data_IF_017222527729
#
_entry.id   IF_017222527729
#
_cell.length_a   1.000
_cell.length_b   1.000
_cell.length_c   1.000
_cell.angle_alpha   90.00
_cell.angle_beta   90.00
_cell.angle_gamma   90.00
#
_symmetry.space_group_name_H-M   'P 1'
#
loop_
_entity.id
_entity.type
_entity.pdbx_description
1 polymer ?
#
# COMPACT_ATOMS: atom_id res chain seq x y z
N UNK A 1 -46.22 45.07 -15.47
CA UNK A 1 -47.37 44.15 -15.32
C UNK A 1 -46.34 42.75 -16.46
N UNK A 2 -45.70 41.92 -15.62
CA UNK A 2 -44.68 40.99 -16.24
C UNK A 2 -45.67 39.63 -15.92
N UNK A 3 -46.14 38.96 -17.64
CA UNK A 3 -46.76 37.79 -17.57
C UNK A 3 -46.04 36.86 -17.09
N UNK A 4 -45.79 36.08 -16.53
CA UNK A 4 -45.83 34.84 -16.15
C UNK A 4 -46.41 33.83 -16.70
N UNK A 5 -45.53 33.14 -17.66
CA UNK A 5 -46.05 32.11 -18.70
C UNK A 5 -45.92 30.86 -17.54
N UNK A 6 -47.34 30.28 -17.82
CA UNK A 6 -47.35 28.76 -16.68
C UNK A 6 -46.41 28.03 -17.69
N UNK A 7 -45.62 26.56 -16.71
CA UNK A 7 -45.07 25.66 -16.75
C UNK A 7 -45.83 24.99 -17.17
N UNK A 8 -45.88 24.29 -18.10
CA UNK A 8 -46.47 23.34 -18.75
C UNK A 8 -46.43 22.18 -17.62
N UNK A 9 -47.46 21.59 -17.71
CA UNK A 9 -47.43 20.33 -16.29
C UNK A 9 -46.54 18.61 -17.50
N UNK A 10 -45.73 18.44 -17.13
CA UNK A 10 -44.66 16.97 -17.52
C UNK A 10 -46.01 16.32 -17.80
N UNK A 11 -45.65 16.02 -18.86
CA UNK A 11 -46.64 15.04 -20.04
C UNK A 11 -47.04 13.65 -19.61
N UNK A 12 -47.66 12.33 -19.46
CA UNK A 12 -47.60 11.43 -19.05
C UNK A 12 -46.65 10.69 -19.33
N UNK A 13 -46.03 10.62 -20.43
CA UNK A 13 -44.42 9.99 -21.27
C UNK A 13 -43.46 10.22 -19.68
N UNK A 14 -43.60 11.67 -19.24
CA UNK A 14 -42.28 11.91 -18.53
C UNK A 14 -42.61 11.65 -17.11
N UNK A 15 -43.58 11.10 -16.67
CA UNK A 15 -43.82 10.85 -15.40
C UNK A 15 -43.89 9.54 -15.28
N UNK A 16 -43.84 8.98 -16.78
CA UNK A 16 -44.03 7.12 -16.75
C UNK A 16 -42.54 6.82 -16.73
N UNK A 17 -41.36 7.65 -17.49
CA UNK A 17 -40.27 7.53 -17.63
C UNK A 17 -39.66 7.95 -15.93
N UNK A 18 -39.92 8.26 -15.48
CA UNK A 18 -39.71 9.12 -14.02
C UNK A 18 -39.91 7.78 -12.96
N UNK A 19 -41.04 7.42 -13.29
CA UNK A 19 -41.55 6.57 -12.29
C UNK A 19 -40.64 5.16 -12.50
N UNK A 20 -40.73 4.69 -13.84
CA UNK A 20 -39.62 3.34 -14.50
C UNK A 20 -38.59 3.87 -14.02
N UNK A 21 -37.86 5.26 -14.25
CA UNK A 21 -36.25 5.06 -13.77
C UNK A 21 -36.27 5.09 -12.24
N UNK A 22 -37.01 5.34 -11.15
CA UNK A 22 -37.42 5.62 -9.89
C UNK A 22 -37.10 4.03 -9.95
N UNK A 23 -37.68 3.14 -10.01
CA UNK A 23 -38.41 1.88 -9.33
C UNK A 23 -37.04 0.58 -10.30
N UNK A 24 -36.48 1.34 -11.02
CA UNK A 24 -35.35 0.69 -11.43
C UNK A 24 -34.41 1.20 -10.55
N UNK A 25 -34.16 2.43 -10.23
CA UNK A 25 -32.94 2.43 -9.07
C UNK A 25 -33.58 1.84 -7.94
N UNK A 26 -34.38 1.62 -6.81
CA UNK A 26 -34.64 0.85 -6.30
C UNK A 26 -34.90 -0.29 -6.45
N UNK A 27 -34.80 -0.99 -7.40
CA UNK A 27 -35.00 -2.59 -7.73
C UNK A 27 -34.83 -3.82 -6.53
N UNK A 28 -33.64 -3.02 -6.19
CA UNK A 28 -33.18 -4.29 -4.94
C UNK A 28 -33.92 -4.41 -3.48
N UNK A 29 -34.05 -2.87 -2.84
CA UNK A 29 -34.73 -2.94 -2.05
C UNK A 29 -36.25 -2.98 -2.08
N UNK A 30 -36.37 -3.10 -3.46
CA UNK A 30 -37.79 -3.34 -3.47
C UNK A 30 -38.52 -4.67 -3.76
N UNK A 31 -37.36 -5.44 -4.26
CA UNK A 31 -37.04 -6.73 -4.48
C UNK A 31 -37.16 -7.73 -3.01
N UNK A 32 -36.20 -7.22 -2.04
CA UNK A 32 -36.04 -7.82 -0.61
C UNK A 32 -37.38 -7.20 -0.07
N UNK A 33 -38.21 -5.74 0.14
CA UNK A 33 -39.42 -5.60 0.58
C UNK A 33 -40.61 -6.67 -0.17
N UNK A 34 -40.44 -6.57 -1.24
CA UNK A 34 -41.59 -7.81 -2.51
C UNK A 34 -41.36 -8.96 -1.53
N UNK A 35 -39.60 -9.57 -1.45
CA UNK A 35 -39.80 -11.13 -0.64
C UNK A 35 -40.14 -11.41 0.39
N UNK A 36 -39.98 -10.28 1.61
CA UNK A 36 -41.14 -9.87 2.92
C UNK A 36 -42.62 -9.98 2.61
N UNK A 37 -42.97 -9.01 1.72
CA UNK A 37 -44.42 -9.16 1.96
C UNK A 37 -44.94 -10.15 1.22
N UNK A 38 -44.59 -10.52 -0.10
CA UNK A 38 -45.44 -11.26 -0.98
C UNK A 38 -46.34 -12.14 -0.64
N UNK A 39 -44.84 -13.23 0.12
CA UNK A 39 -45.61 -14.37 0.80
C UNK A 39 -46.29 -14.36 1.75
N UNK A 40 -46.25 -13.53 2.29
CA UNK A 40 -47.72 -13.11 3.62
C UNK A 40 -48.50 -12.77 2.84
N UNK A 41 -48.78 -11.85 1.97
CA UNK A 41 -50.05 -11.55 1.43
C UNK A 41 -50.88 -12.77 0.44
N UNK A 42 -49.77 -13.22 0.24
CA UNK A 42 -50.76 -14.32 -0.94
C UNK A 42 -51.05 -15.24 -0.23
N UNK A 43 -51.07 -15.59 1.50
CA UNK A 43 -51.54 -16.34 2.46
C UNK A 43 -52.07 -15.75 3.15
N UNK A 44 -52.21 -14.72 3.21
CA UNK A 44 -53.10 -13.93 3.93
C UNK A 44 -54.57 -13.51 3.38
N UNK A 45 -54.37 -13.52 1.60
CA UNK A 45 -55.86 -13.65 1.00
C UNK A 45 -56.49 -14.73 0.39
N UNK A 46 -55.30 -15.96 0.12
CA UNK A 46 -55.80 -17.31 0.05
C UNK A 46 -56.61 -18.19 1.22
N UNK A 47 -56.20 -17.99 2.60
CA UNK A 47 -55.76 -18.87 3.37
C UNK A 47 -56.46 -18.21 4.66
N UNK A 48 -55.52 -17.23 5.19
CA UNK A 48 -55.84 -16.73 6.52
C UNK A 48 -54.73 -15.95 6.78
N UNK A 49 -55.02 -13.99 7.09
CA UNK A 49 -54.59 -12.81 7.38
C UNK A 49 -53.53 -12.92 8.73
N UNK A 50 -54.39 -13.87 9.74
CA UNK A 50 -53.04 -14.25 10.64
C UNK A 50 -51.97 -14.59 9.81
N UNK A 51 -51.99 -16.38 9.36
CA UNK A 51 -51.15 -17.16 9.07
C UNK A 51 -50.35 -16.50 8.01
N UNK A 52 -51.00 -15.42 7.04
CA UNK A 52 -50.00 -14.38 6.17
C UNK A 52 -49.05 -13.54 7.17
N UNK A 53 -49.53 -13.27 7.78
CA UNK A 53 -48.85 -11.98 9.28
C UNK A 53 -47.60 -12.63 9.36
N UNK A 54 -48.06 -13.91 10.23
CA UNK A 54 -46.65 -15.05 10.79
C UNK A 54 -45.79 -15.52 9.72
N UNK A 55 -46.08 -15.67 8.72
CA UNK A 55 -45.23 -15.92 7.70
C UNK A 55 -43.86 -14.53 7.45
N UNK A 56 -44.92 -13.67 7.09
CA UNK A 56 -44.12 -12.03 7.05
C UNK A 56 -42.91 -12.39 7.74
N UNK A 57 -43.26 -12.19 9.05
CA UNK A 57 -42.52 -11.96 10.14
C UNK A 57 -41.75 -13.71 10.26
N UNK A 58 -41.78 -14.70 10.17
CA UNK A 58 -40.85 -15.47 10.15
C UNK A 58 -39.64 -15.42 9.46
N UNK A 59 -40.08 -15.08 7.59
CA UNK A 59 -39.39 -14.46 6.52
C UNK A 59 -38.34 -13.19 7.38
N UNK A 60 -39.29 -12.48 8.15
CA UNK A 60 -38.22 -11.33 8.53
C UNK A 60 -37.09 -11.68 9.44
N UNK A 61 -37.93 -12.33 10.45
CA UNK A 61 -36.85 -13.57 11.26
C UNK A 61 -35.82 -13.91 11.13
N UNK A 62 -35.43 -14.54 9.84
CA UNK A 62 -35.32 -15.26 9.07
C UNK A 62 -33.86 -14.36 8.56
N UNK A 63 -34.36 -13.63 7.57
CA UNK A 63 -33.42 -12.21 7.17
C UNK A 63 -32.51 -11.70 7.91
N UNK A 64 -33.05 -11.66 9.24
CA UNK A 64 -32.25 -10.61 10.07
C UNK A 64 -31.37 -11.62 10.95
N UNK A 65 -32.00 -12.91 11.49
CA UNK A 65 -31.47 -13.68 12.82
C UNK A 65 -30.27 -14.70 12.01
N UNK A 66 -30.68 -15.14 10.65
CA UNK A 66 -29.71 -16.51 9.96
C UNK A 66 -28.36 -15.32 9.96
N UNK A 67 -26.81 -15.82 10.40
CA UNK A 67 -25.82 -14.68 10.14
C UNK A 67 -25.53 -14.99 8.55
N UNK A 68 -25.45 -15.81 7.54
CA UNK A 68 -25.62 -16.15 6.02
C UNK A 68 -26.55 -14.78 5.49
N UNK A 69 -27.65 -14.96 5.63
CA UNK A 69 -28.81 -14.38 5.40
C UNK A 69 -28.97 -12.64 5.40
N UNK A 70 -28.57 -12.25 6.46
CA UNK A 70 -28.15 -11.01 7.40
C UNK A 70 -26.77 -10.65 6.90
N UNK A 71 -25.82 -11.20 6.20
CA UNK A 71 -24.57 -10.83 5.61
C UNK A 71 -24.93 -10.49 3.76
N UNK A 72 -26.18 -11.13 3.86
CA UNK A 72 -25.87 -11.64 2.02
C UNK A 72 -27.24 -10.08 2.11
N UNK A 73 -27.97 -9.80 2.73
CA UNK A 73 -28.81 -8.28 2.75
C UNK A 73 -28.31 -7.54 2.67
N UNK A 74 -27.00 -7.68 3.99
CA UNK A 74 -26.66 -5.96 3.84
C UNK A 74 -25.40 -5.72 3.20
N UNK A 75 -24.62 -6.99 2.66
CA UNK A 75 -23.96 -6.70 1.10
C UNK A 75 -24.71 -5.98 -0.19
N UNK A 76 -25.64 -6.80 -0.19
CA UNK A 76 -26.87 -6.30 -1.70
C UNK A 76 -27.44 -4.75 -1.22
N UNK A 77 -27.37 -4.38 -0.08
CA UNK A 77 -28.43 -2.86 0.36
C UNK A 77 -27.30 -2.25 0.16
N UNK A 78 -26.16 -2.60 0.83
CA UNK A 78 -24.72 -1.89 0.73
C UNK A 78 -24.39 -1.22 -0.99
N UNK A 79 -24.34 -2.79 -1.70
CA UNK A 79 -23.89 -2.06 -3.01
C UNK A 79 -25.08 -1.33 -3.90
N UNK A 80 -26.66 -1.36 -3.68
CA UNK A 80 -27.46 -1.03 -4.01
C UNK A 80 -27.00 0.67 -3.57
N UNK A 81 -27.25 1.04 -2.26
CA UNK A 81 -27.19 2.35 -1.50
C UNK A 81 -26.08 2.87 -2.13
N UNK A 82 -24.89 2.52 -2.24
CA UNK A 82 -23.64 3.22 -2.54
C UNK A 82 -23.63 3.40 -4.33
N UNK A 83 -23.93 2.64 -5.13
CA UNK A 83 -24.35 2.34 -6.62
C UNK A 83 -25.30 3.81 -6.82
N UNK A 84 -27.03 3.59 -5.81
CA UNK A 84 -27.53 4.70 -6.15
C UNK A 84 -27.41 6.21 -6.12
N UNK A 85 -26.17 6.41 -5.17
CA UNK A 85 -25.62 7.61 -4.51
C UNK A 85 -24.30 8.11 -5.48
N UNK A 86 -23.73 7.22 -6.17
CA UNK A 86 -23.00 7.40 -7.14
C UNK A 86 -23.68 7.79 -8.28
N UNK A 87 -24.93 7.00 -8.93
CA UNK A 87 -25.58 6.97 -10.34
C UNK A 87 -26.22 8.71 -10.22
N UNK A 88 -27.06 8.85 -9.00
CA UNK A 88 -27.67 10.50 -8.45
C UNK A 88 -26.44 11.61 -8.86
N UNK A 89 -25.39 11.05 -8.31
CA UNK A 89 -24.20 12.40 -8.26
C UNK A 89 -23.60 12.56 -9.76
N UNK A 90 -23.62 11.85 -10.89
CA UNK A 90 -23.29 11.54 -11.79
C UNK A 90 -24.23 12.31 -12.73
N UNK A 91 -25.11 11.75 -12.39
CA UNK A 91 -26.35 12.27 -13.43
C UNK A 91 -26.97 14.17 -12.86
N UNK A 92 -26.65 14.64 -11.81
CA UNK A 92 -26.53 15.83 -11.44
C UNK A 92 -25.49 16.60 -12.38
N UNK A 93 -24.10 16.10 -12.63
CA UNK A 93 -23.32 16.57 -12.86
C UNK A 93 -23.04 16.41 -14.68
N UNK A 94 -24.15 15.34 -15.07
CA UNK A 94 -23.81 15.29 -16.91
C UNK A 94 -24.12 16.33 -17.51
N UNK A 95 -25.04 17.44 -17.17
CA UNK A 95 -25.19 18.35 -18.31
C UNK A 95 -24.17 19.77 -18.24
N UNK A 96 -22.57 19.39 -17.36
CA UNK A 96 -21.64 20.26 -17.42
C UNK A 96 -20.65 19.45 -18.07
N UNK A 97 -20.63 18.15 -18.09
CA UNK A 97 -18.93 17.14 -18.23
C UNK A 97 -18.99 16.00 -18.49
N UNK A 98 -20.27 15.92 -18.73
CA UNK A 98 -20.63 14.29 -19.19
C UNK A 98 -21.52 14.07 -19.87
N UNK A 99 -21.92 13.66 -21.06
CA UNK A 99 -22.65 13.69 -22.25
C UNK A 99 -23.87 12.20 -22.14
N UNK A 100 -25.00 12.83 -22.40
CA UNK A 100 -26.28 11.94 -22.37
C UNK A 100 -26.12 10.58 -21.60
N UNK A 101 -25.10 9.78 -20.94
CA UNK A 101 -25.39 8.34 -20.89
C UNK A 101 -23.86 8.17 -19.20
N UNK A 102 -24.61 8.38 -18.29
CA UNK A 102 -23.86 8.21 -17.15
C UNK A 102 -23.04 6.61 -17.21
N UNK A 103 -21.45 6.85 -16.78
CA UNK A 103 -20.96 5.36 -16.75
C UNK A 103 -21.42 4.67 -15.50
N UNK A 104 -21.90 2.99 -15.65
CA UNK A 104 -22.20 2.35 -15.11
C UNK A 104 -21.46 1.48 -14.18
N UNK A 105 -21.84 1.45 -12.66
CA UNK A 105 -21.59 0.87 -11.70
C UNK A 105 -21.79 -0.37 -12.19
N UNK A 106 -20.39 -1.25 -11.99
CA UNK A 106 -21.25 -2.81 -11.97
C UNK A 106 -20.32 -3.36 -10.91
N UNK A 107 -19.52 -2.65 -9.93
CA UNK A 107 -18.69 -3.26 -8.77
C UNK A 107 -19.09 -2.58 -7.42
N UNK A 108 -18.90 -3.00 -6.48
CA UNK A 108 -19.05 -1.87 -5.50
C UNK A 108 -18.43 -2.75 -4.23
N UNK A 109 -17.17 -2.50 -3.43
CA UNK A 109 -16.43 -3.28 -2.04
C UNK A 109 -16.35 -2.24 -1.12
N UNK A 110 -16.41 -2.43 -0.14
CA UNK A 110 -15.75 -1.78 1.05
C UNK A 110 -14.62 -2.12 1.37
N UNK A 111 -13.36 -0.94 1.53
CA UNK A 111 -12.31 -0.92 1.88
C UNK A 111 -12.17 -0.28 3.12
N UNK A 112 -10.76 -0.44 3.71
CA UNK A 112 -10.93 0.57 4.93
C UNK A 112 -11.01 2.23 5.01
N UNK A 113 -10.22 2.44 3.72
CA UNK A 113 -10.84 4.26 3.15
C UNK A 113 -11.80 4.19 3.14
N UNK A 114 -13.06 3.72 2.67
CA UNK A 114 -14.27 3.86 2.42
C UNK A 114 -14.74 3.15 1.60
N UNK A 115 -14.84 3.40 0.12
CA UNK A 115 -15.68 2.28 -0.58
C UNK A 115 -15.49 2.72 -2.05
N UNK A 116 -14.72 1.18 -2.62
CA UNK A 116 -14.21 1.28 -4.19
C UNK A 116 -15.52 0.83 -4.97
N UNK A 117 -15.83 1.44 -6.13
CA UNK A 117 -16.65 1.35 -6.86
C UNK A 117 -15.86 1.11 -8.54
N UNK A 118 -16.29 -0.33 -9.09
CA UNK A 118 -16.03 -0.40 -10.40
C UNK A 118 -17.01 0.28 -11.68
N UNK A 119 -16.52 0.87 -12.10
CA UNK A 119 -17.32 1.70 -12.90
C UNK A 119 -16.49 1.69 -13.89
N UNK A 120 -17.90 1.06 -15.44
CA UNK A 120 -17.74 1.26 -16.72
C UNK A 120 -18.10 2.00 -17.46
N UNK A 121 -17.22 2.98 -18.61
CA UNK A 121 -17.34 4.22 -18.73
C UNK A 121 -18.37 3.37 -20.05
N UNK A 122 -19.03 4.82 -20.75
CA UNK A 122 -20.13 4.07 -21.81
C UNK A 122 -19.56 4.85 -23.03
N UNK A 123 -19.77 4.31 -23.94
CA UNK A 123 -19.05 4.68 -25.86
C UNK A 123 -19.52 6.23 -25.90
N UNK A 124 -18.65 6.83 -26.57
CA UNK A 124 -18.62 7.90 -26.28
C UNK A 124 -18.06 9.30 -25.51
N UNK A 125 -17.67 8.17 -23.90
CA UNK A 125 -16.92 9.59 -22.99
C UNK A 125 -16.05 8.20 -22.58
N UNK A 126 -15.02 9.21 -21.97
CA UNK A 126 -13.46 8.65 -21.36
C UNK A 126 -13.39 9.09 -20.19
N UNK A 127 -12.30 8.25 -19.87
CA UNK A 127 -11.60 8.21 -18.11
C UNK A 127 -11.33 9.63 -17.90
N UNK A 128 -11.03 10.43 -18.67
CA UNK A 128 -10.59 11.72 -18.32
C UNK A 128 -11.68 12.80 -17.76
N UNK A 129 -12.85 12.68 -19.09
CA UNK A 129 -14.17 13.05 -18.35
C UNK A 129 -14.14 12.71 -17.17
N UNK A 130 -14.30 11.47 -16.46
CA UNK A 130 -14.71 11.05 -15.14
C UNK A 130 -13.54 11.89 -14.19
N UNK A 131 -12.22 12.06 -14.73
CA UNK A 131 -11.15 12.94 -13.83
C UNK A 131 -11.52 14.15 -14.06
N UNK A 132 -11.85 15.11 -14.37
CA UNK A 132 -12.43 15.98 -14.46
C UNK A 132 -13.41 17.00 -12.91
N UNK A 133 -14.59 15.39 -13.48
CA UNK A 133 -15.65 15.76 -12.59
C UNK A 133 -15.88 15.26 -11.07
N UNK A 134 -14.12 14.90 -11.05
CA UNK A 134 -13.75 14.19 -9.70
C UNK A 134 -13.70 15.29 -8.11
N UNK A 135 -13.84 16.52 -8.12
CA UNK A 135 -13.87 17.82 -7.55
C UNK A 135 -15.27 17.69 -7.09
N UNK A 136 -16.22 17.96 -8.01
CA UNK A 136 -17.59 18.16 -7.72
C UNK A 136 -18.50 16.93 -7.41
N UNK A 137 -18.01 15.77 -7.73
CA UNK A 137 -18.20 14.17 -7.27
C UNK A 137 -18.08 14.31 -5.97
N UNK A 138 -16.91 14.52 -5.67
CA UNK A 138 -16.55 14.42 -3.97
C UNK A 138 -17.34 14.75 -3.11
N UNK A 139 -17.53 16.26 -3.33
CA UNK A 139 -18.55 17.00 -2.80
C UNK A 139 -19.65 16.75 -2.80
N UNK A 140 -20.48 16.17 -4.04
CA UNK A 140 -22.23 15.50 -3.99
C UNK A 140 -21.74 14.36 -3.37
N UNK A 141 -21.38 13.59 -3.33
CA UNK A 141 -21.19 12.33 -2.13
C UNK A 141 -20.90 12.55 -0.96
N UNK A 142 -20.52 13.60 -0.46
CA UNK A 142 -19.98 14.12 0.98
C UNK A 142 -18.60 13.11 1.19
N UNK A 143 -17.72 12.68 0.50
CA UNK A 143 -16.55 12.09 0.61
C UNK A 143 -15.40 12.79 0.99
N UNK A 144 -14.20 12.58 1.68
CA UNK A 144 -12.94 13.55 1.61
C UNK A 144 -12.42 13.41 0.00
N UNK A 145 -12.41 12.69 -0.23
CA UNK A 145 -11.46 12.34 -1.98
C UNK A 145 -12.27 10.95 -2.84
N UNK A 146 -11.97 11.38 -3.81
CA UNK A 146 -12.21 10.47 -5.05
C UNK A 146 -11.11 10.15 -5.57
N UNK A 147 -10.64 8.45 -5.72
CA UNK A 147 -9.51 8.69 -7.01
C UNK A 147 -10.19 7.81 -7.86
N UNK A 148 -9.85 7.79 -9.09
CA UNK A 148 -9.35 7.17 -10.22
C UNK A 148 -8.38 6.38 -10.92
N UNK A 149 -8.72 4.91 -10.86
CA UNK A 149 -7.86 4.17 -11.60
C UNK A 149 -8.09 3.11 -12.49
N UNK A 150 -7.30 3.25 -13.37
CA UNK A 150 -7.59 2.88 -14.89
C UNK A 150 -7.08 1.11 -14.55
N UNK A 151 -8.25 0.54 -15.54
CA UNK A 151 -7.48 -1.08 -15.30
C UNK A 151 -6.67 -1.29 -16.49
N UNK A 152 -5.65 -2.20 -16.55
CA UNK A 152 -4.81 -2.12 -17.05
C UNK A 152 -4.96 -2.77 -18.52
N UNK A 153 -6.22 -3.49 -18.71
CA UNK A 153 -6.86 -4.87 -19.61
C UNK A 153 -8.10 -4.15 -20.47
N UNK A 154 -8.54 -3.15 -19.79
CA UNK A 154 -9.87 -2.51 -20.84
C UNK A 154 -9.62 -1.01 -19.96
N UNK A 155 -9.55 -0.14 -21.08
CA UNK A 155 -9.53 0.94 -21.33
C UNK A 155 -11.07 1.52 -20.72
N UNK A 156 -12.21 0.93 -20.58
CA UNK A 156 -13.29 1.39 -20.79
C UNK A 156 -14.06 1.09 -19.23
N UNK A 157 -12.92 0.21 -18.42
CA UNK A 157 -13.36 -0.54 -17.03
C UNK A 157 -12.34 0.84 -15.85
N UNK A 158 -12.66 1.20 -14.97
CA UNK A 158 -12.32 2.07 -14.58
C UNK A 158 -12.59 1.37 -12.88
N UNK A 159 -11.64 2.25 -11.73
CA UNK A 159 -12.02 1.88 -10.24
C UNK A 159 -11.80 3.24 -9.48
N UNK A 160 -13.07 3.49 -8.56
CA UNK A 160 -12.82 4.80 -8.61
C UNK A 160 -12.90 4.41 -7.01
N UNK A 161 -12.06 5.02 -6.03
CA UNK A 161 -12.18 5.08 -4.49
C UNK A 161 -12.48 6.48 -4.26
N UNK A 162 -13.75 6.07 -2.92
CA UNK A 162 -14.62 6.93 -2.47
C UNK A 162 -14.06 6.82 -0.91
N UNK A 163 -13.03 8.03 -0.71
CA UNK A 163 -12.65 7.77 0.44
C UNK A 163 -13.71 9.05 1.40
N UNK A 164 -13.55 8.04 2.46
CA UNK A 164 -14.14 8.52 3.68
C UNK A 164 -13.15 8.90 5.17
N UNK A 165 -12.74 8.08 5.22
CA UNK A 165 -11.25 8.13 6.15
C UNK A 165 -10.37 7.70 5.40
N UNK A 166 -9.34 8.80 6.40
CA UNK A 166 -7.53 8.35 5.63
C UNK A 166 -7.03 7.57 6.13
N UNK A 167 -6.98 5.96 5.76
CA UNK A 167 -6.10 5.22 6.36
C UNK A 167 -4.86 5.45 6.76
N UNK A 168 -4.09 6.69 6.07
CA UNK A 168 -2.89 6.96 6.29
C UNK A 168 -2.60 8.02 7.59
N UNK A 169 -4.12 8.61 7.73
CA UNK A 169 -3.80 9.61 9.17
C UNK A 169 -3.65 9.06 10.11
N UNK A 170 -3.71 7.39 10.68
CA UNK A 170 -3.84 7.48 11.81
C UNK A 170 -2.31 7.43 11.81
N UNK A 171 -1.61 7.32 13.74
CA UNK A 171 -0.47 8.15 14.24
C UNK A 171 0.65 7.06 14.01
N UNK A 172 -0.05 5.41 14.08
CA UNK A 172 1.24 4.43 14.39
C UNK A 172 0.08 2.89 14.11
N UNK A 173 1.01 2.67 13.22
CA UNK A 173 0.43 0.97 12.95
C UNK A 173 1.01 -0.21 13.24
N UNK A 174 0.57 -0.86 13.98
CA UNK A 174 1.58 -2.26 14.25
C UNK A 174 2.09 -2.70 13.59
N UNK A 175 3.34 -3.27 12.92
CA UNK A 175 3.65 -4.06 12.32
C UNK A 175 3.19 -5.90 12.18
N UNK A 176 2.43 -6.19 11.72
CA UNK A 176 1.83 -7.82 11.50
C UNK A 176 3.19 -8.90 11.84
N UNK A 177 4.55 -8.24 11.88
CA UNK A 177 5.53 -9.78 12.41
C UNK A 177 5.86 -10.05 13.29
N UNK A 178 5.43 -8.77 14.51
CA UNK A 178 5.48 -8.74 16.01
C UNK A 178 4.87 -10.17 16.55
N UNK A 179 3.75 -10.69 16.17
CA UNK A 179 3.27 -11.87 16.81
C UNK A 179 3.87 -13.58 16.18
N UNK A 180 4.50 -13.05 15.14
CA UNK A 180 5.41 -14.48 14.10
C UNK A 180 6.37 -14.92 15.08
N UNK A 181 6.51 -15.88 14.98
CA UNK A 181 7.97 -16.75 15.54
C UNK A 181 8.82 -16.27 14.89
N UNK A 182 8.60 -16.43 13.32
CA UNK A 182 9.96 -15.66 12.71
C UNK A 182 9.45 -15.67 11.31
N UNK A 183 9.88 -14.88 10.71
CA UNK A 183 9.65 -14.05 9.36
C UNK A 183 10.50 -15.12 7.99
N UNK A 184 10.30 -14.73 6.76
CA UNK A 184 10.42 -15.32 5.71
C UNK A 184 10.97 -13.84 4.71
N UNK A 185 12.24 -13.48 4.92
CA UNK A 185 12.73 -12.65 4.19
C UNK A 185 12.51 -13.02 2.59
N UNK A 186 12.43 -13.84 2.04
CA UNK A 186 12.61 -14.29 0.61
C UNK A 186 11.25 -14.18 -0.05
N UNK A 187 10.42 -14.35 0.69
CA UNK A 187 8.85 -13.95 0.18
C UNK A 187 8.26 -12.41 0.25
N UNK A 188 6.96 -12.17 -0.02
CA UNK A 188 7.07 -10.90 -0.23
C UNK A 188 6.25 -10.55 1.41
N UNK A 189 6.99 -9.61 1.92
CA UNK A 189 6.46 -8.85 3.48
C UNK A 189 5.95 -7.85 3.76
N UNK A 190 4.97 -7.80 4.24
CA UNK A 190 3.58 -6.61 4.52
C UNK A 190 5.00 -5.45 5.17
N UNK A 191 5.60 -4.61 4.81
CA UNK A 191 5.88 -3.28 4.95
C UNK A 191 5.47 -2.03 5.07
N UNK A 192 3.75 -2.04 5.70
CA UNK A 192 3.11 -0.78 5.55
C UNK A 192 1.32 -0.94 5.02
N UNK A 193 0.71 0.40 5.17
CA UNK A 193 -1.02 -0.09 4.37
C UNK A 193 -0.62 1.18 3.17
N UNK A 194 -1.24 0.63 2.09
CA UNK A 194 -1.63 1.93 0.86
C UNK A 194 -2.92 2.93 1.46
N UNK A 195 -3.27 3.49 0.44
CA UNK A 195 -4.33 4.71 0.91
C UNK A 195 -5.96 3.99 0.80
N UNK A 196 -5.84 2.94 0.23
CA UNK A 196 -7.19 1.69 0.22
C UNK A 196 -7.26 1.05 1.60
N UNK A 197 -6.04 1.05 2.80
CA UNK A 197 -5.75 -0.24 3.86
C UNK A 197 -5.42 -0.78 3.46
N UNK A 198 -4.96 -1.59 2.67
CA UNK A 198 -4.25 -3.12 1.96
C UNK A 198 -2.89 -2.81 2.30
N UNK A 199 -2.35 -4.12 2.74
CA UNK A 199 -0.96 -4.42 2.62
C UNK A 199 -0.04 -3.87 2.00
N UNK A 200 0.97 -3.37 1.72
CA UNK A 200 2.12 -2.97 1.06
C UNK A 200 2.88 -4.02 1.24
N UNK A 201 3.58 -4.70 -0.02
CA UNK A 201 4.09 -6.17 0.56
C UNK A 201 5.70 -5.71 -0.59
N UNK A 202 6.39 -6.02 0.16
CA UNK A 202 8.17 -5.60 -0.41
C UNK A 202 8.66 -7.16 -0.13
N UNK A 203 9.21 -7.61 -1.46
CA UNK A 203 9.94 -8.83 -1.47
C UNK A 203 11.93 -8.51 -0.90
N UNK A 204 12.77 -9.26 0.06
CA UNK A 204 14.03 -8.09 0.19
C UNK A 204 14.74 -9.41 -1.03
N UNK A 205 14.34 -10.40 -1.16
CA UNK A 205 14.86 -11.35 -2.00
C UNK A 205 14.92 -10.56 -3.42
N UNK A 206 16.09 -10.32 -3.96
CA UNK A 206 16.79 -9.92 -5.30
C UNK A 206 16.55 -8.46 -5.52
N UNK A 207 15.81 -7.83 -4.61
CA UNK A 207 16.02 -6.01 -4.23
C UNK A 207 16.51 -5.51 -3.23
N UNK A 208 17.56 -4.43 -3.70
CA UNK A 208 17.77 -3.62 -3.05
C UNK A 208 16.74 -2.02 -2.37
N UNK A 209 17.20 -1.97 -1.49
CA UNK A 209 16.29 -0.39 -1.08
C UNK A 209 16.63 0.39 -0.70
N UNK A 210 16.12 1.67 -0.96
CA UNK A 210 16.92 2.99 -0.72
C UNK A 210 15.84 3.90 -0.32
N UNK A 211 15.94 3.93 0.94
CA UNK A 211 14.99 4.96 1.71
C UNK A 211 15.57 6.55 2.27
N UNK A 212 14.90 7.46 1.26
CA UNK A 212 15.11 9.00 1.23
C UNK A 212 14.11 9.79 2.27
N UNK A 213 14.78 11.02 2.94
CA UNK A 213 13.45 11.82 3.18
C UNK A 213 14.26 12.58 4.43
N UNK A 214 13.41 13.52 4.77
CA UNK A 214 14.18 14.59 6.03
C UNK A 214 13.93 13.80 7.39
N UNK A 215 14.60 14.32 8.36
CA UNK A 215 14.16 14.44 9.79
C UNK A 215 12.84 13.93 10.05
N UNK A 216 12.36 12.95 10.81
CA UNK A 216 11.69 13.22 11.95
C UNK A 216 10.34 12.44 10.50
N UNK A 217 10.64 12.72 9.04
CA UNK A 217 9.75 11.49 8.09
C UNK A 217 9.59 10.37 8.59
N UNK A 218 10.24 9.58 9.53
CA UNK A 218 9.74 7.93 9.55
C UNK A 218 10.58 6.84 8.81
N UNK A 219 12.23 6.95 8.39
CA UNK A 219 12.67 6.52 7.71
C UNK A 219 12.43 5.23 9.05
N UNK A 220 13.80 5.68 9.98
CA UNK A 220 13.61 4.88 10.94
C UNK A 220 12.95 3.80 11.29
N UNK A 221 11.80 3.99 11.15
CA UNK A 221 11.11 3.09 11.23
C UNK A 221 10.68 2.50 9.96
N UNK A 222 10.61 3.08 8.86
CA UNK A 222 10.67 1.66 7.63
C UNK A 222 11.90 0.91 7.99
N UNK A 223 12.96 1.70 7.91
CA UNK A 223 14.02 0.74 7.93
C UNK A 223 13.87 -0.56 9.37
N UNK A 224 13.42 0.21 10.42
CA UNK A 224 13.40 -0.88 11.63
C UNK A 224 12.77 -2.39 11.20
N UNK A 225 11.86 -2.23 10.37
CA UNK A 225 10.77 -2.94 9.74
C UNK A 225 11.43 -3.69 8.79
N UNK A 226 12.29 -3.43 7.92
CA UNK A 226 13.10 -4.36 7.29
C UNK A 226 14.14 -5.08 7.79
N UNK A 227 14.39 -4.18 8.84
CA UNK A 227 15.62 -4.98 9.85
C UNK A 227 15.24 -5.87 10.56
N UNK A 228 13.70 -5.92 10.72
CA UNK A 228 13.49 -6.76 11.55
C UNK A 228 12.41 -8.37 11.22
N UNK A 229 12.53 -8.08 9.54
CA UNK A 229 12.17 -8.63 8.84
C UNK A 229 13.51 -9.38 8.68
N UNK A 230 14.45 -9.19 8.46
CA UNK A 230 16.13 -9.92 8.05
C UNK A 230 15.91 -10.77 9.37
N UNK A 231 16.27 -10.12 10.50
CA UNK A 231 16.80 -10.46 11.61
C UNK A 231 15.90 -11.70 12.08
N UNK A 232 14.79 -11.66 11.99
CA UNK A 232 13.75 -12.92 12.51
C UNK A 232 13.56 -14.22 11.57
N UNK A 233 14.44 -14.04 10.60
CA UNK A 233 14.95 -15.03 9.28
C UNK A 233 16.15 -15.99 9.49
N UNK A 234 16.19 -16.73 10.31
CA UNK A 234 17.28 -17.86 10.36
C UNK A 234 18.55 -17.81 9.06
N UNK A 235 17.80 -17.62 7.93
CA UNK A 235 17.97 -17.74 6.43
C UNK A 235 18.78 -16.87 6.20
N UNK A 236 19.15 -15.51 6.98
CA UNK A 236 19.54 -14.13 6.68
C UNK A 236 21.01 -14.02 6.78
N UNK A 237 22.08 -13.48 6.89
CA UNK A 237 23.15 -12.77 7.60
C UNK A 237 22.82 -11.36 7.46
N UNK A 238 23.42 -10.73 8.98
CA UNK A 238 23.06 -9.03 8.67
C UNK A 238 24.26 -8.78 8.93
N UNK A 239 24.14 -7.44 8.27
CA UNK A 239 25.66 -6.70 8.39
C UNK A 239 25.62 -5.22 8.27
N UNK A 240 25.83 -4.59 9.47
CA UNK A 240 25.10 -3.46 10.21
C UNK A 240 26.46 -2.26 9.95
N UNK A 241 26.08 -0.98 9.32
CA UNK A 241 26.95 -0.01 9.10
C UNK A 241 26.12 1.18 9.82
N UNK A 242 25.91 1.38 11.02
CA UNK A 242 25.57 2.54 11.28
C UNK A 242 26.23 3.77 11.84
N UNK A 243 26.73 4.62 11.29
CA UNK A 243 27.50 6.06 11.26
C UNK A 243 27.14 6.59 12.32
N UNK A 244 25.83 6.64 12.96
CA UNK A 244 25.72 7.28 14.22
C UNK A 244 25.83 6.40 15.91
N UNK A 245 26.19 5.07 15.66
CA UNK A 245 25.62 3.92 16.93
C UNK A 245 24.62 3.95 17.64
N UNK A 246 23.66 4.33 16.73
CA UNK A 246 21.82 4.27 17.70
C UNK A 246 21.20 3.62 16.82
N UNK A 247 20.81 3.75 15.87
CA UNK A 247 19.82 3.36 14.87
C UNK A 247 19.34 1.86 14.85
N UNK A 248 20.96 1.50 14.45
CA UNK A 248 21.13 -0.39 14.19
C UNK A 248 21.75 -0.99 15.93
N UNK A 249 21.95 -0.24 16.74
CA UNK A 249 22.61 -0.69 17.94
C UNK A 249 21.87 -1.77 18.64
N UNK A 250 20.60 -2.36 18.76
CA UNK A 250 19.86 -2.68 19.50
C UNK A 250 19.84 -4.00 18.22
N UNK A 251 20.09 -4.31 16.89
CA UNK A 251 20.29 -5.38 15.97
C UNK A 251 21.92 -6.02 16.54
N UNK A 252 22.97 -5.33 17.05
CA UNK A 252 24.11 -5.71 17.18
C UNK A 252 24.58 -6.94 17.68
N UNK A 253 23.31 -7.74 18.56
CA UNK A 253 23.68 -9.42 18.90
C UNK A 253 23.14 -10.03 17.88
N UNK A 254 22.39 -9.76 16.76
CA UNK A 254 22.14 -10.84 15.89
C UNK A 254 22.56 -10.66 14.35
N UNK A 255 23.57 -9.64 14.25
CA UNK A 255 24.68 -9.10 13.35
C UNK A 255 25.90 -10.22 12.89
N UNK A 256 26.31 -10.51 11.98
CA UNK A 256 27.74 -10.84 11.62
C UNK A 256 28.80 -10.08 12.12
N UNK A 257 28.70 -8.78 11.73
CA UNK A 257 29.16 -7.21 11.41
C UNK A 257 28.72 -6.21 11.68
N UNK A 258 28.76 -5.26 13.11
CA UNK A 258 28.38 -3.91 13.42
C UNK A 258 29.29 -2.86 13.00
N UNK A 259 29.64 -1.98 12.49
CA UNK A 259 30.28 -1.06 12.35
C UNK A 259 29.76 0.25 12.04
N UNK A 260 30.73 1.59 12.65
CA UNK A 260 30.23 2.47 13.14
C UNK A 260 30.62 3.45 11.98
N UNK A 261 31.42 4.79 12.64
CA UNK A 261 31.30 5.54 11.33
C UNK A 261 33.17 5.80 10.49
N UNK A 262 33.63 4.40 11.12
CA UNK A 262 35.02 4.68 10.47
C UNK A 262 34.46 4.04 9.14
N UNK A 263 35.12 4.51 8.20
CA UNK A 263 34.85 3.93 6.80
C UNK A 263 35.98 3.33 6.73
N UNK A 264 37.12 2.93 6.68
CA UNK A 264 37.91 2.05 6.07
C UNK A 264 37.25 1.01 6.78
N UNK A 265 37.22 0.50 8.00
CA UNK A 265 36.11 -0.59 8.73
C UNK A 265 34.88 -1.07 7.62
N UNK A 266 33.76 -0.21 7.32
CA UNK A 266 32.60 -0.33 6.14
C UNK A 266 33.30 -0.56 4.88
N UNK A 267 34.03 -0.01 4.02
CA UNK A 267 35.11 -0.51 3.35
C UNK A 267 35.83 -1.70 3.27
N UNK A 268 35.78 -2.08 4.41
CA UNK A 268 36.91 -3.59 4.39
C UNK A 268 35.50 -4.81 4.46
N UNK A 269 34.34 -4.33 5.28
CA UNK A 269 33.49 -4.97 5.35
C UNK A 269 32.65 -5.75 3.86
N UNK A 270 32.35 -4.03 3.20
CA UNK A 270 31.88 -4.24 1.65
C UNK A 270 32.57 -5.11 1.00
N UNK A 271 34.13 -5.42 1.51
CA UNK A 271 34.92 -6.43 0.43
C UNK A 271 34.88 -7.44 0.76
N UNK A 272 34.57 -7.90 1.59
CA UNK A 272 34.74 -9.41 2.27
C UNK A 272 32.89 -9.78 2.02
N UNK A 273 32.11 -8.78 1.70
CA UNK A 273 31.06 -9.57 0.61
C UNK A 273 31.33 -9.62 -0.52
N UNK A 274 31.51 -8.85 -1.07
CA UNK A 274 32.26 -8.65 -2.70
C UNK A 274 33.29 -10.36 -2.98
N UNK A 275 34.19 -10.65 -2.28
CA UNK A 275 35.22 -11.55 -2.53
C UNK A 275 34.26 -12.65 -2.01
N UNK A 276 33.00 -12.85 -1.17
CA UNK A 276 31.52 -13.81 -0.81
C UNK A 276 31.35 -14.25 -2.44
N UNK A 277 30.48 -12.48 -2.67
CA UNK A 277 29.55 -12.37 -3.97
C UNK A 277 30.77 -13.68 -5.25
N UNK A 278 31.65 -13.32 -5.31
CA UNK A 278 32.95 -14.09 -6.66
C UNK A 278 32.49 -15.33 -6.03
N UNK A 279 32.80 -15.60 -4.93
CA UNK A 279 33.03 -17.27 -4.70
C UNK A 279 31.42 -17.96 -4.77
N UNK A 280 30.26 -17.23 -4.74
CA UNK A 280 29.12 -17.37 -5.08
C UNK A 280 29.00 -17.45 -6.20
N UNK A 281 29.34 -17.06 -7.41
CA UNK A 281 29.24 -16.53 -8.91
C UNK A 281 30.02 -18.09 -9.54
N UNK A 282 30.89 -18.24 -9.00
CA UNK A 282 31.50 -19.90 -9.43
C UNK A 282 30.59 -21.06 -9.02
N UNK A 283 30.40 -20.91 -7.41
CA UNK A 283 29.30 -22.01 -7.14
C UNK A 283 27.84 -22.00 -8.19
N UNK A 284 27.61 -20.43 -8.38
CA UNK A 284 26.34 -20.64 -9.17
C UNK A 284 26.79 -21.38 -10.80
N UNK A 285 27.54 -21.05 -11.74
CA UNK A 285 28.37 -21.78 -12.57
C UNK A 285 28.53 -23.44 -12.52
N UNK A 286 28.76 -23.93 -11.03
CA UNK A 286 28.90 -25.43 -10.78
C UNK A 286 27.75 -26.19 -10.74
N UNK A 287 26.60 -25.47 -10.07
CA UNK A 287 25.19 -25.51 -9.86
C UNK A 287 24.62 -25.26 -11.42
N UNK A 288 24.86 -24.43 -12.63
CA UNK A 288 24.48 -24.46 -13.57
C UNK A 288 23.13 -23.44 -13.27
N UNK A 289 23.12 -22.88 -12.05
CA UNK A 289 21.52 -21.95 -11.61
C UNK A 289 22.45 -20.41 -12.28
N UNK A 290 21.39 -19.59 -12.21
CA UNK A 290 21.42 -17.95 -12.44
C UNK A 290 21.57 -17.28 -11.33
N UNK A 291 20.96 -17.95 -10.20
CA UNK A 291 20.74 -16.65 -9.46
C UNK A 291 20.47 -17.95 -7.89
N UNK A 292 20.77 -17.76 -6.73
CA UNK A 292 20.92 -18.57 -5.40
C UNK A 292 19.35 -18.11 -4.99
N UNK A 293 18.64 -19.54 -4.50
CA UNK A 293 17.08 -19.25 -4.04
C UNK A 293 17.55 -19.82 -2.86
N UNK A 294 16.30 -19.75 -1.76
CA UNK A 294 15.95 -20.51 -0.55
C UNK A 294 16.36 -21.63 -0.36
N UNK A 295 16.07 -22.80 -1.56
CA UNK A 295 16.21 -24.29 -1.47
C UNK A 295 17.86 -24.56 -1.77
N UNK A 296 18.79 -23.71 -2.20
CA UNK A 296 20.19 -23.46 -2.48
C UNK A 296 20.70 -24.16 -1.16
N UNK A 297 20.25 -23.39 0.47
CA UNK A 297 20.57 -23.73 1.06
C UNK A 297 21.59 -22.65 1.91
N UNK A 298 22.53 -21.54 1.31
CA UNK A 298 23.08 -20.41 1.42
C UNK A 298 22.23 -19.22 2.02
N UNK A 299 22.70 -18.54 2.65
CA UNK A 299 22.05 -17.49 3.21
C UNK A 299 22.18 -16.32 2.55
N UNK A 300 20.77 -15.76 2.55
CA UNK A 300 21.15 -14.46 2.24
C UNK A 300 21.80 -13.34 3.06
N UNK A 301 22.71 -12.87 2.74
CA UNK A 301 23.52 -11.36 3.32
C UNK A 301 22.18 -10.20 3.02
N UNK A 302 21.68 -9.43 4.12
CA UNK A 302 21.52 -8.68 4.15
C UNK A 302 22.56 -6.98 4.69
N UNK A 303 22.86 -6.13 4.04
CA UNK A 303 23.43 -5.00 4.75
C UNK A 303 22.50 -3.86 4.73
N UNK A 304 22.77 -3.54 6.00
CA UNK A 304 21.85 -2.47 6.47
C UNK A 304 22.88 -1.45 6.85
N UNK A 305 22.29 0.03 5.81
CA UNK A 305 23.15 0.89 5.97
C UNK A 305 22.13 2.11 6.12
N UNK A 306 22.11 2.40 7.70
CA UNK A 306 21.35 3.65 8.26
C UNK A 306 21.25 5.29 7.59
N UNK A 307 22.79 5.88 7.44
CA UNK A 307 22.81 7.12 6.42
C UNK A 307 24.27 6.88 6.17
N UNK A 308 23.62 6.70 4.40
CA UNK A 308 24.33 6.62 3.16
C UNK A 308 25.20 7.77 3.23
N UNK A 309 24.92 8.31 3.35
CA UNK A 309 25.64 10.05 3.08
C UNK A 309 26.80 10.62 3.73
N UNK A 310 27.01 9.55 4.89
CA UNK A 310 28.38 9.89 5.44
C UNK A 310 29.25 9.21 5.29
N UNK A 311 28.68 8.14 4.92
CA UNK A 311 29.97 6.75 3.99
C UNK A 311 30.09 7.63 2.23
N UNK A 312 29.34 8.23 1.55
CA UNK A 312 29.62 8.41 0.25
C UNK A 312 30.19 9.88 0.18
N UNK A 313 29.53 10.76 1.36
CA UNK A 313 29.93 11.73 1.32
C UNK A 313 31.37 11.94 2.25
N UNK A 314 31.93 11.42 2.81
CA UNK A 314 33.00 11.46 3.89
C UNK A 314 34.30 12.31 3.13
N UNK A 315 34.79 13.00 4.04
CA UNK A 315 35.81 13.90 4.13
C UNK A 315 37.21 13.73 2.66
N UNK A 316 37.83 12.18 3.17
CA UNK A 316 38.72 11.58 2.59
C UNK A 316 37.89 11.32 1.45
N UNK A 317 38.20 11.72 0.11
CA UNK A 317 37.83 11.62 -1.38
C UNK A 317 37.82 10.05 -1.87
N UNK A 318 39.33 9.78 -1.08
CA UNK A 318 39.88 8.24 -1.79
C UNK A 318 38.65 7.51 -1.41
N UNK A 319 38.99 7.01 -0.28
CA UNK A 319 37.93 5.79 0.45
C UNK A 319 36.22 6.79 0.25
N UNK A 320 36.00 7.74 0.61
CA UNK A 320 34.57 7.88 -0.68
C UNK A 320 34.56 7.10 -1.62
N UNK A 321 35.31 7.37 -2.31
CA UNK A 321 35.51 6.66 -3.34
C UNK A 321 35.27 5.21 -4.04
N UNK A 322 36.48 4.84 -2.96
CA UNK A 322 36.13 3.10 -2.56
C UNK A 322 35.53 2.73 -2.23
N UNK A 323 34.71 3.05 -1.68
CA UNK A 323 33.57 3.05 -0.50
C UNK A 323 32.41 2.31 -1.51
N UNK A 324 32.11 3.87 -2.42
CA UNK A 324 31.06 4.12 -3.56
C UNK A 324 30.63 2.77 -4.56
N UNK A 325 32.39 2.73 -5.35
CA UNK A 325 32.91 1.86 -5.97
C UNK A 325 32.10 -0.06 -5.57
N UNK A 326 32.49 0.02 -4.59
CA UNK A 326 32.44 -1.42 -3.88
C UNK A 326 31.14 -1.24 -3.70
N UNK A 327 30.12 -0.31 -3.12
CA UNK A 327 28.86 -0.65 -2.59
C UNK A 327 28.02 -0.74 -3.86
N UNK A 328 28.61 0.16 -5.60
CA UNK A 328 28.07 -0.31 -6.53
C UNK A 328 28.12 -1.26 -6.75
N UNK A 329 28.92 -2.14 -6.67
CA UNK A 329 29.54 -3.30 -7.82
C UNK A 329 28.71 -4.33 -6.60
N UNK A 330 28.29 -4.16 -5.52
CA UNK A 330 27.26 -5.00 -4.52
C UNK A 330 25.79 -5.26 -4.92
N UNK A 331 25.61 -3.12 -5.10
CA UNK A 331 24.18 -3.24 -5.45
C UNK A 331 23.80 -3.77 -6.68
N UNK A 332 24.34 -3.70 -7.73
CA UNK A 332 24.66 -4.11 -8.84
C UNK A 332 24.30 -5.43 -9.57
N UNK A 333 25.62 -6.40 -8.67
CA UNK A 333 25.64 -8.12 -8.93
C UNK A 333 24.94 -8.76 -8.02
N UNK A 334 24.99 -7.97 -6.84
CA UNK A 334 24.50 -8.78 -5.62
C UNK A 334 23.30 -9.66 -5.48
N UNK A 335 22.09 -9.42 -6.54
CA UNK A 335 21.06 -9.90 -6.27
C UNK A 335 21.17 -11.16 -6.48
N UNK A 336 21.74 -11.78 -7.73
CA UNK A 336 21.91 -13.28 -8.15
C UNK A 336 22.60 -14.22 -6.80
N UNK A 337 23.74 -13.99 -5.93
CA UNK A 337 24.26 -14.14 -5.18
C UNK A 337 23.83 -14.16 -3.79
N UNK A 338 22.16 -13.73 -3.75
CA UNK A 338 21.52 -13.46 -2.64
C UNK A 338 22.61 -12.43 -1.69
N UNK A 339 23.23 -11.60 -2.38
CA UNK A 339 22.86 -10.26 -1.24
C UNK A 339 22.21 -9.12 -1.58
N UNK A 340 21.61 -8.23 -0.55
CA UNK A 340 20.83 -7.47 -1.03
C UNK A 340 21.13 -6.23 0.28
N UNK A 341 20.91 -5.09 -0.27
CA UNK A 341 21.32 -3.75 0.35
C UNK A 341 20.34 -2.75 0.82
N UNK A 342 20.09 -2.56 1.83
CA UNK A 342 19.26 -1.55 2.50
C UNK A 342 19.68 -0.47 3.26
N UNK A 343 19.46 0.68 2.36
CA UNK A 343 20.49 2.30 2.72
C UNK A 343 18.85 3.21 3.11
N UNK A 344 19.49 3.83 3.87
CA UNK A 344 18.66 4.99 4.69
C UNK A 344 19.77 6.65 3.80
N UNK A 345 18.56 7.05 3.45
CA UNK A 345 19.45 8.50 3.49
C UNK A 345 18.65 10.07 3.91
N UNK A 346 19.41 10.91 5.25
CA UNK A 346 18.71 12.11 5.67
C UNK A 346 18.24 13.89 4.67
N UNK A 347 19.48 13.17 3.92
CA UNK A 347 19.36 14.13 2.98
C UNK A 347 19.78 13.83 1.59
N UNK A 348 18.91 13.35 1.06
CA UNK A 348 18.81 12.99 -0.96
C UNK A 348 19.21 14.25 -1.25
N UNK A 349 20.70 14.45 -2.27
CA UNK A 349 21.10 15.04 -2.63
C UNK A 349 21.90 14.89 -3.49
N UNK A 350 21.53 15.22 -4.75
CA UNK A 350 22.01 14.62 -5.89
C UNK A 350 23.78 14.32 -6.25
N UNK A 351 23.85 15.60 -5.13
CA UNK A 351 25.51 15.88 -5.39
C UNK A 351 26.30 14.93 -4.22
N UNK A 352 25.23 14.52 -3.20
CA UNK A 352 25.69 13.80 -2.30
C UNK A 352 25.77 11.65 -2.66
N UNK A 353 25.04 11.96 -3.40
CA UNK A 353 24.63 10.07 -3.95
C UNK A 353 24.49 10.28 -5.61
N UNK A 354 25.10 9.67 -6.07
CA UNK A 354 25.57 9.44 -7.51
C UNK A 354 24.07 9.01 -8.36
N UNK A 355 23.82 9.49 -9.37
CA UNK A 355 23.02 9.09 -9.99
C UNK A 355 22.93 7.02 -10.63
N UNK A 356 24.25 6.76 -10.64
CA UNK A 356 24.89 5.67 -11.06
C UNK A 356 24.45 4.45 -10.33
N UNK A 357 24.70 5.21 -8.59
CA UNK A 357 24.36 4.23 -7.75
C UNK A 357 22.95 3.82 -7.45
N UNK A 358 22.41 5.14 -7.14
CA UNK A 358 20.99 5.20 -6.92
C UNK A 358 20.36 4.48 -7.84
N UNK A 359 20.29 4.71 -8.86
CA UNK A 359 19.68 4.18 -9.87
C UNK A 359 19.42 2.62 -10.63
N UNK A 360 20.65 2.07 -9.60
CA UNK A 360 20.99 0.63 -8.84
C UNK A 360 19.66 -0.01 -8.19
N UNK A 361 19.10 0.91 -7.49
CA UNK A 361 18.27 0.08 -6.15
C UNK A 361 16.61 -0.21 -7.00
N UNK A 362 16.66 -1.64 -7.06
CA UNK A 362 15.20 -1.68 -7.76
C UNK A 362 13.79 -1.42 -6.47
N UNK A 363 14.02 -1.17 -5.37
CA UNK A 363 12.97 0.06 -4.27
C UNK A 363 13.44 1.40 -4.16
N UNK A 364 13.38 2.40 -4.13
CA UNK A 364 13.22 3.73 -3.99
C UNK A 364 12.03 4.08 -3.45
N UNK A 365 11.76 4.59 -2.14
CA UNK A 365 11.44 4.70 -1.06
C UNK A 365 11.29 6.18 -0.49
N UNK A 366 10.62 7.01 -1.15
CA UNK A 366 10.30 8.66 -0.22
C UNK A 366 9.72 8.94 0.52
N UNK A 367 10.26 8.94 1.63
CA UNK A 367 9.46 9.50 2.74
C UNK A 367 8.86 11.06 2.19
N UNK A 368 8.81 11.92 3.37
CA UNK A 368 8.75 13.37 3.42
C UNK A 368 9.67 13.77 3.28
N UNK A 369 9.95 14.24 2.07
CA UNK A 369 10.62 15.02 1.32
C UNK A 369 10.58 17.32 1.79
N UNK A 370 11.91 17.91 2.18
CA UNK A 370 10.97 19.30 1.79
C UNK A 370 11.35 19.64 0.69
N UNK A 371 11.76 19.64 -0.41
CA UNK A 371 11.54 19.66 -2.05
C UNK A 371 11.17 18.84 -2.50
N UNK A 372 10.65 19.21 -4.18
CA UNK A 372 10.86 18.29 -5.37
C UNK A 372 11.76 17.37 -5.74
N UNK A 373 12.47 18.41 -5.74
CA UNK A 373 14.27 17.87 -6.46
C UNK A 373 15.13 16.69 -5.21
N UNK A 374 14.64 17.11 -4.44
CA UNK A 374 14.87 16.10 -3.09
C UNK A 374 13.81 14.79 -3.36
N UNK A 375 12.78 14.76 -3.36
CA UNK A 375 11.51 13.59 -3.41
C UNK A 375 12.10 13.10 -5.05
N UNK A 376 12.53 13.53 -5.93
CA UNK A 376 12.92 13.34 -7.36
C UNK A 376 14.28 12.42 -7.29
N UNK A 377 15.36 12.97 -6.51
CA UNK A 377 16.72 12.02 -5.64
C UNK A 377 16.28 10.79 -5.56
N UNK A 378 15.31 10.98 -4.72
CA UNK A 378 14.89 9.18 -4.08
C UNK A 378 14.61 8.85 -5.22
N UNK A 379 13.11 8.72 -5.85
CA UNK A 379 12.21 8.17 -6.84
C UNK A 379 13.01 8.18 -8.17
N UNK A 380 13.54 9.30 -8.77
CA UNK A 380 14.05 9.32 -9.82
C UNK A 380 13.84 10.58 -10.72
N UNK A 381 14.66 11.13 -11.78
CA UNK A 381 13.76 12.31 -12.36
C UNK A 381 12.34 12.39 -12.69
N UNK A 382 11.56 13.11 -12.60
CA UNK A 382 10.12 13.60 -13.39
C UNK A 382 9.08 13.20 -12.72
N UNK A 383 9.24 12.34 -11.75
CA UNK A 383 8.32 11.79 -11.05
C UNK A 383 7.35 12.77 -9.96
N UNK A 384 7.98 14.03 -9.28
CA UNK A 384 7.69 14.85 -8.97
C UNK A 384 6.32 15.69 -9.78
N UNK A 385 7.07 15.80 -11.19
CA UNK A 385 6.29 16.71 -12.11
C UNK A 385 4.86 16.09 -12.93
N UNK A 386 4.97 14.60 -12.70
CA UNK A 386 4.14 13.52 -12.67
C UNK A 386 2.81 13.22 -11.63
N UNK A 387 3.09 13.96 -10.59
CA UNK A 387 2.31 14.21 -9.65
C UNK A 387 3.02 13.25 -8.26
N UNK A 388 4.06 12.84 -7.83
CA UNK A 388 4.23 11.92 -7.28
C UNK A 388 5.46 12.75 -6.18
N UNK A 389 5.12 13.03 -5.65
CA UNK A 389 5.98 14.16 -4.77
C UNK A 389 5.88 13.55 -3.47
N UNK A 390 7.28 13.37 -2.69
CA UNK A 390 7.32 13.05 -1.43
C UNK A 390 7.17 14.61 -0.19
N UNK A 391 7.53 15.82 -1.74
CA UNK A 391 7.04 17.10 -0.49
C UNK A 391 5.94 17.51 -0.51
N UNK A 392 4.93 16.79 -1.09
CA UNK A 392 3.62 16.90 -0.80
C UNK A 392 2.61 16.41 0.06
N UNK A 393 4.02 15.56 1.02
CA UNK A 393 2.98 14.56 2.10
C UNK A 393 3.04 15.60 3.37
N UNK A 394 2.26 15.71 3.77
CA UNK A 394 1.85 16.98 5.32
C UNK A 394 2.61 16.36 6.10
N UNK A 395 3.48 17.37 6.67
CA UNK A 395 4.40 17.36 8.07
C UNK A 395 3.60 16.24 8.90
N UNK A 396 2.49 16.54 9.13
CA UNK A 396 1.76 15.84 10.30
C UNK A 396 1.72 14.20 10.31
N UNK A 397 2.05 13.77 9.17
CA UNK A 397 1.49 12.42 8.71
C UNK A 397 2.96 11.35 8.86
N UNK A 398 3.80 11.20 9.33
CA UNK A 398 5.26 10.84 10.33
C UNK A 398 4.78 9.01 9.96
N UNK A 399 5.60 8.65 8.53
CA UNK A 399 5.72 7.46 7.96
C UNK A 399 4.96 7.63 7.13
N UNK A 400 4.06 8.30 6.20
CA UNK A 400 4.06 8.27 4.96
C UNK A 400 4.75 8.69 3.89
N UNK A 401 4.81 7.51 2.73
CA UNK A 401 6.19 8.01 1.83
C UNK A 401 5.41 7.43 0.29
N UNK A 402 6.46 7.61 -0.30
CA UNK A 402 5.99 6.91 -1.70
C UNK A 402 6.82 5.85 -2.12
N UNK A 403 6.33 4.67 -2.04
CA UNK A 403 7.19 3.34 -2.50
C UNK A 403 6.94 3.23 -4.20
N UNK A 404 8.20 3.72 -5.32
CA UNK A 404 8.68 3.36 -6.00
C UNK A 404 9.24 1.66 -6.32
N UNK A 405 8.80 0.48 -6.86
CA UNK A 405 9.22 -0.56 -7.46
C UNK A 405 9.43 -0.51 -9.40
N UNK A 406 10.64 -1.12 -9.12
CA UNK A 406 11.05 -1.02 -10.45
C UNK A 406 9.89 -1.59 -12.05
N UNK A 407 9.50 -0.79 -12.51
CA UNK A 407 9.17 -1.20 -13.67
C UNK A 407 7.32 -0.50 -13.18
N UNK A 408 7.00 0.10 -11.92
CA UNK A 408 6.18 0.47 -11.34
C UNK A 408 5.91 1.83 -11.24
N UNK A 409 4.43 1.93 -10.99
CA UNK A 409 4.24 3.19 -10.42
C UNK A 409 4.54 3.89 -8.77
N UNK A 410 4.95 4.64 -8.48
CA UNK A 410 5.27 5.23 -7.39
C UNK A 410 3.32 4.98 -6.12
N UNK A 411 3.45 3.84 -5.25
CA UNK A 411 2.49 3.40 -4.34
C UNK A 411 2.63 4.47 -3.26
N UNK A 412 1.64 5.15 -2.68
CA UNK A 412 1.55 5.80 -1.24
C UNK A 412 0.98 5.12 -0.34
N UNK A 413 2.07 4.85 0.47
CA UNK A 413 1.22 4.12 1.89
C UNK A 413 2.10 4.57 3.57
N UNK A 414 1.55 4.35 4.10
CA UNK A 414 2.13 4.71 5.68
C UNK A 414 2.93 3.24 5.98
N UNK A 415 4.33 3.64 6.26
CA UNK A 415 5.00 2.50 7.07
C UNK A 415 4.64 1.77 8.50
N UNK A 416 4.51 0.77 8.57
CA UNK A 416 4.77 -0.03 9.86
C UNK A 416 6.00 0.96 10.76
N UNK A 417 5.41 0.74 12.31
CA UNK A 417 5.64 1.36 13.76
C UNK A 417 6.03 0.30 14.61
N UNK A 418 7.58 0.27 14.85
CA UNK A 418 8.04 -0.44 15.94
C UNK A 418 8.96 0.57 16.84
N UNK A 419 8.39 0.59 18.55
CA UNK A 419 8.83 1.26 19.20
C UNK A 419 9.87 0.59 20.12
N UNK A 420 10.66 1.06 20.61
CA UNK A 420 12.07 1.00 21.00
C UNK A 420 12.20 -0.24 21.82
N UNK A 421 10.93 -0.66 22.56
CA UNK A 421 10.72 -1.44 23.27
C UNK A 421 10.59 -3.02 22.16
N UNK A 422 9.74 -2.77 21.23
CA UNK A 422 9.25 -3.50 20.56
C UNK A 422 10.63 -4.07 19.67
N UNK A 423 11.49 -3.13 19.63
CA UNK A 423 12.92 -3.42 18.46
C UNK A 423 13.89 -4.22 19.27
N UNK A 424 14.30 -3.76 20.57
CA UNK A 424 14.62 -4.58 21.50
C UNK A 424 13.94 -6.10 21.87
N UNK A 425 12.82 -5.94 21.63
CA UNK A 425 12.53 -7.53 22.04
C UNK A 425 12.28 -8.57 21.04
N UNK A 426 12.12 -8.01 19.51
CA UNK A 426 12.51 -8.53 18.39
C UNK A 426 14.00 -9.21 18.51
N UNK A 427 15.21 -8.08 18.82
CA UNK A 427 16.18 -8.08 18.39
C UNK A 427 16.73 -9.75 19.21
N UNK A 428 16.08 -9.44 20.46
CA UNK A 428 16.42 -10.44 21.45
C UNK A 428 16.21 -12.07 21.11
N UNK A 429 14.82 -11.98 20.40
CA UNK A 429 14.17 -13.44 19.95
C UNK A 429 15.01 -13.54 18.86
N UNK A 430 15.22 -12.51 17.90
CA UNK A 430 15.91 -12.93 16.64
C UNK A 430 17.64 -13.45 17.12
N UNK A 431 17.87 -13.12 18.39
CA UNK A 431 19.20 -13.24 18.89
C UNK A 431 18.97 -14.94 19.11
N UNK A 432 17.88 -15.45 19.65
CA UNK A 432 17.64 -16.44 20.31
C UNK A 432 18.03 -17.57 19.00
N UNK A 433 16.63 -17.34 18.21
CA UNK A 433 16.61 -17.87 16.89
C UNK A 433 18.09 -18.46 16.10
N UNK A 434 18.86 -17.71 16.34
CA UNK A 434 20.11 -17.84 15.18
C UNK A 434 21.02 -18.52 16.42
N UNK A 435 21.03 -18.74 17.36
CA UNK A 435 21.55 -19.67 18.55
C UNK A 435 21.23 -20.98 18.54
N UNK A 436 19.85 -20.85 17.92
CA UNK A 436 18.87 -22.65 17.88
C UNK A 436 18.36 -22.54 19.10
N UNK A 437 17.88 -21.50 19.68
CA UNK A 437 16.92 -21.88 20.98
C UNK A 437 15.90 -21.84 20.80
N UNK A 438 14.32 -22.35 21.11
CA UNK A 438 13.34 -22.12 21.16
C UNK A 438 13.04 -20.96 21.49
N UNK A 439 12.17 -19.84 20.48
CA UNK A 439 11.92 -18.62 20.96
C UNK A 439 10.61 -18.55 22.14
N UNK A 440 10.94 -17.90 23.03
CA UNK A 440 10.06 -17.87 24.08
C UNK A 440 8.75 -16.79 23.57
N UNK A 441 7.59 -17.86 23.89
CA UNK A 441 6.29 -17.02 23.41
C UNK A 441 6.02 -16.00 24.45
N UNK A 442 6.19 -14.18 23.96
CA UNK A 442 6.29 -13.63 24.44
C UNK A 442 4.62 -13.94 25.11
N UNK A 443 5.05 -13.86 26.71
CA UNK A 443 4.02 -14.30 27.90
C UNK A 443 2.69 -12.64 27.64
N UNK A 444 1.76 -12.86 26.86
CA UNK A 444 0.73 -11.58 26.76
C UNK A 444 0.59 -11.54 28.20
N UNK A 445 1.20 -10.60 28.94
CA UNK A 445 0.65 -9.81 30.26
C UNK A 445 -0.82 -9.38 29.66
N UNK A 446 -2.06 -9.83 30.37
CA UNK A 446 -3.05 -9.70 30.27
C UNK A 446 -3.25 -8.20 30.49
#
# INVERSE_FOLDING_TARGET
MTETRPVPAPGIIVVMAALTTGCWRWRIELGLAALVVAPGAVVAIKVSPILGGVLGIAVLAALVGIPRMRRRVGTALFVARHRRRFDMAVSRLADRVLVDRPPAVTGVERTQAGTRLTVVMRPGTHVGDLERALPALASSLRVRDLRVVRDRDDASVVRVSAITEDPLAESALTWPGIDTARTDAWSPVPVGIDEDGGPVLLTLAEHNVLLGGETGAGKSGALAVLTATAAMDPSTVLWLLDAKLVELAAWQGCARRFVGPDLEEAISVLEELRDDMTARYELLVTMKKRKLDRTDGYPMHVVVIDELVRYVGHPDKKLAARFTETLRDLVARGRAAGIVVLAATQKPSVDMIPSALRDLFGYRWAMRCATRDASDTVLGAGWASNGYSAADIDPGTRGVGLLLHEGGLPVRLRSYWLDDDTIHAIAARAEALRRGEAPDTLGMAS
#
